data_IF_819117343751
#
_entry.id   IF_819117343751
#
_cell.length_a   1.000
_cell.length_b   1.000
_cell.length_c   1.000
_cell.angle_alpha   90.00
_cell.angle_beta   90.00
_cell.angle_gamma   90.00
#
_symmetry.space_group_name_H-M   'P 1'
#
loop_
_entity.id
_entity.type
_entity.pdbx_description
1 polymer ?
#
# COMPACT_ATOMS: atom_id res chain seq x y z
N UNK A 1 -15.13 -65.46 10.46
CA UNK A 1 -13.40 -64.40 10.77
C UNK A 1 -13.87 -63.60 9.20
N UNK A 2 -14.59 -63.41 8.42
CA UNK A 2 -14.68 -62.64 7.08
C UNK A 2 -14.93 -61.30 6.87
N UNK A 3 -15.75 -60.69 8.10
CA UNK A 3 -16.57 -59.51 8.48
C UNK A 3 -15.45 -58.39 9.04
N UNK A 4 -14.35 -59.14 10.21
CA UNK A 4 -13.47 -58.30 10.55
C UNK A 4 -12.64 -57.81 9.86
N UNK A 5 -12.38 -58.23 8.65
CA UNK A 5 -10.97 -57.89 7.77
C UNK A 5 -11.12 -56.44 6.55
N UNK A 6 -12.62 -56.76 6.24
CA UNK A 6 -13.61 -55.45 5.31
C UNK A 6 -13.39 -54.19 6.32
N UNK A 7 -13.68 -54.25 7.86
CA UNK A 7 -13.66 -53.36 8.99
C UNK A 7 -12.53 -52.79 8.78
N UNK A 8 -11.27 -53.40 9.02
CA UNK A 8 -10.30 -52.59 9.22
C UNK A 8 -9.68 -51.97 7.76
N UNK A 9 -9.74 -51.98 6.40
CA UNK A 9 -9.31 -51.56 5.37
C UNK A 9 -10.15 -50.42 5.07
N UNK A 10 -11.39 -50.16 5.60
CA UNK A 10 -11.67 -48.22 5.45
C UNK A 10 -11.61 -47.80 6.18
N UNK A 11 -10.62 -48.21 7.41
CA UNK A 11 -10.23 -46.72 8.60
C UNK A 11 -9.30 -46.24 8.62
N UNK A 12 -8.78 -47.24 7.48
CA UNK A 12 -6.69 -45.49 6.84
C UNK A 12 -7.41 -44.67 6.35
N UNK A 13 -8.13 -44.69 5.23
CA UNK A 13 -8.16 -43.77 4.38
C UNK A 13 -8.69 -42.22 4.92
N UNK A 14 -9.05 -41.94 6.21
CA UNK A 14 -9.34 -40.42 6.65
C UNK A 14 -8.71 -39.91 7.21
N UNK A 15 -7.03 -40.15 7.12
CA UNK A 15 -6.32 -38.94 8.65
C UNK A 15 -5.47 -38.53 7.73
N UNK A 16 -5.85 -37.80 6.68
CA UNK A 16 -4.90 -36.94 6.58
C UNK A 16 -5.14 -35.25 6.76
N UNK A 17 -5.01 -34.97 7.83
CA UNK A 17 -5.02 -33.61 7.78
C UNK A 17 -4.66 -32.90 6.39
N UNK A 18 -4.65 -31.91 6.10
CA UNK A 18 -4.65 -31.08 5.03
C UNK A 18 -4.15 -30.22 5.66
N UNK A 19 -2.53 -29.82 6.28
CA UNK A 19 -1.91 -28.35 6.47
C UNK A 19 -2.13 -27.68 5.53
N UNK A 20 -2.91 -27.42 4.70
CA UNK A 20 -2.89 -25.97 4.14
C UNK A 20 -2.08 -24.60 5.01
N UNK A 21 -0.94 -24.53 5.13
CA UNK A 21 -0.49 -23.49 5.28
C UNK A 21 -0.89 -22.47 4.43
N UNK A 22 -2.22 -21.52 4.60
CA UNK A 22 -2.34 -20.69 4.05
C UNK A 22 -1.49 -19.44 3.14
N UNK A 23 -1.28 -18.94 2.37
CA UNK A 23 -0.22 -18.42 1.97
C UNK A 23 0.04 -17.22 2.67
N UNK A 24 0.58 -16.98 3.77
CA UNK A 24 0.84 -15.85 4.83
C UNK A 24 1.00 -14.55 3.69
N UNK A 25 0.40 -13.84 3.04
CA UNK A 25 0.46 -12.42 2.69
C UNK A 25 1.14 -12.02 3.12
N UNK A 26 2.61 -11.34 2.33
CA UNK A 26 2.99 -10.67 3.34
C UNK A 26 2.49 -9.16 3.36
N UNK A 27 2.45 -8.46 5.03
CA UNK A 27 2.32 -6.97 4.54
C UNK A 27 2.29 -6.21 3.41
N UNK A 28 1.51 -5.95 2.56
CA UNK A 28 2.07 -4.74 1.89
C UNK A 28 2.57 -3.55 2.88
N UNK A 29 3.81 -3.16 2.14
CA UNK A 29 3.62 -2.04 2.79
C UNK A 29 2.61 -0.82 2.76
N UNK A 30 1.60 -0.06 3.97
CA UNK A 30 0.99 0.48 3.50
C UNK A 30 2.08 2.06 3.17
N UNK A 31 1.28 2.27 2.25
CA UNK A 31 2.29 3.67 1.73
C UNK A 31 1.70 4.65 2.73
N UNK A 32 3.07 5.08 3.63
CA UNK A 32 2.56 6.02 4.85
C UNK A 32 2.64 7.59 3.93
N UNK A 33 1.65 7.62 3.17
CA UNK A 33 0.92 8.94 2.04
C UNK A 33 0.68 9.83 3.18
N UNK A 34 1.48 9.98 4.08
CA UNK A 34 0.94 11.62 4.46
C UNK A 34 0.20 12.81 3.63
N UNK A 35 -0.39 13.54 4.18
CA UNK A 35 -1.14 14.51 3.17
C UNK A 35 0.36 15.06 2.20
N UNK A 36 0.53 14.92 0.78
CA UNK A 36 1.31 15.93 0.21
C UNK A 36 0.92 17.05 0.30
N UNK A 37 0.10 18.16 1.03
CA UNK A 37 0.48 19.41 1.70
C UNK A 37 1.42 19.66 2.73
N UNK A 38 1.62 18.71 3.67
CA UNK A 38 2.35 18.37 4.47
C UNK A 38 3.99 17.97 4.32
N UNK A 39 4.21 17.44 2.66
CA UNK A 39 5.92 17.36 2.30
C UNK A 39 6.16 18.92 2.30
N UNK A 40 5.56 19.67 1.85
CA UNK A 40 6.07 21.08 1.75
C UNK A 40 6.49 21.38 3.04
N UNK A 41 6.01 21.86 3.59
CA UNK A 41 6.71 21.67 5.44
C UNK A 41 8.06 21.44 6.05
N UNK A 42 8.22 20.22 5.16
CA UNK A 42 9.91 19.33 5.79
C UNK A 42 10.69 20.10 4.25
N UNK A 43 10.06 20.55 3.33
CA UNK A 43 10.71 20.49 2.09
C UNK A 43 10.46 22.57 1.80
N UNK A 44 11.12 22.87 2.82
CA UNK A 44 10.81 24.87 2.80
C UNK A 44 11.11 25.53 1.05
N UNK A 45 12.71 25.26 0.83
CA UNK A 45 12.68 25.87 -0.22
C UNK A 45 12.17 25.42 -1.16
N UNK A 46 11.43 24.47 -1.32
CA UNK A 46 10.24 23.93 -2.93
C UNK A 46 8.99 24.68 -2.78
N UNK A 47 9.10 25.63 -4.02
CA UNK A 47 7.84 26.18 -4.25
C UNK A 47 6.79 25.32 -4.80
N UNK A 48 6.73 24.51 -5.78
CA UNK A 48 5.84 23.32 -6.19
C UNK A 48 6.32 21.67 -6.17
N UNK A 49 5.32 20.94 -5.98
CA UNK A 49 5.54 19.62 -5.41
C UNK A 49 4.91 18.44 -6.08
N UNK A 50 4.98 16.96 -6.47
CA UNK A 50 3.98 16.01 -6.69
C UNK A 50 4.27 15.21 -6.58
N UNK A 51 3.25 13.91 -6.30
CA UNK A 51 3.10 12.95 -5.73
C UNK A 51 2.87 11.90 -7.14
N UNK A 52 2.95 12.44 -7.87
CA UNK A 52 2.36 11.85 -9.59
C UNK A 52 1.08 11.91 -9.49
N UNK A 53 0.10 12.24 -8.76
CA UNK A 53 -1.42 12.18 -8.56
C UNK A 53 -1.57 13.44 -8.57
N UNK A 54 -1.46 14.52 -7.38
CA UNK A 54 -1.52 16.06 -6.66
C UNK A 54 -0.61 16.98 -7.00
N UNK A 55 -0.36 17.67 -7.60
CA UNK A 55 0.28 18.83 -7.79
C UNK A 55 0.04 20.36 -6.55
N UNK A 56 0.94 20.51 -5.85
CA UNK A 56 1.27 21.39 -4.43
C UNK A 56 1.95 22.63 -5.05
N UNK A 57 1.63 23.71 -5.07
CA UNK A 57 2.84 25.06 -4.85
C UNK A 57 2.17 25.83 -3.69
N UNK A 58 3.34 26.53 -3.26
CA UNK A 58 2.87 27.40 -2.44
C UNK A 58 2.26 28.30 -2.31
N UNK A 59 1.44 28.55 -1.43
CA UNK A 59 0.76 30.07 -1.40
C UNK A 59 1.27 31.23 -0.78
N UNK A 60 0.69 32.67 -1.08
CA UNK A 60 0.61 33.79 -0.07
C UNK A 60 -0.03 33.33 1.00
N UNK A 61 -0.79 32.75 1.03
CA UNK A 61 -1.81 32.71 2.58
C UNK A 61 -0.91 31.57 3.83
N UNK A 62 0.27 31.24 3.22
CA UNK A 62 0.90 30.16 4.08
C UNK A 62 0.46 28.55 3.97
N UNK A 63 -0.76 28.12 3.86
CA UNK A 63 -1.23 27.14 2.71
C UNK A 63 -1.28 26.23 1.79
N UNK A 64 -0.80 25.60 1.49
CA UNK A 64 -0.35 24.99 0.12
C UNK A 64 -1.62 24.45 -0.45
N UNK A 65 -1.57 24.98 -1.77
CA UNK A 65 -2.48 25.26 -2.91
C UNK A 65 -2.52 23.86 -3.64
N UNK A 66 -3.55 22.83 -3.98
CA UNK A 66 -3.29 21.50 -4.24
C UNK A 66 -4.20 21.10 -5.67
N UNK A 67 -3.83 20.74 -6.24
CA UNK A 67 -5.17 20.15 -7.46
C UNK A 67 -5.41 19.12 -7.11
N UNK A 68 -6.94 18.97 -7.93
CA UNK A 68 -7.49 17.52 -7.71
C UNK A 68 -6.91 15.86 -8.08
N UNK A 69 -7.38 15.70 -7.47
CA UNK A 69 -6.55 14.12 -8.06
C UNK A 69 -7.52 13.72 -9.06
N UNK A 70 -7.29 12.42 -9.87
CA UNK A 70 -7.73 11.73 -10.87
C UNK A 70 -8.02 10.59 -10.47
N UNK A 71 -9.33 9.80 -10.58
CA UNK A 71 -9.76 8.57 -10.13
C UNK A 71 -9.08 7.39 -10.36
N UNK A 72 -8.07 7.32 -11.48
CA UNK A 72 -7.12 6.10 -11.70
C UNK A 72 -5.46 6.56 -11.19
N UNK A 73 -4.97 7.83 -10.86
CA UNK A 73 -3.82 7.72 -10.12
C UNK A 73 -3.71 7.38 -9.03
N UNK A 74 -2.54 6.23 -8.95
CA UNK A 74 -1.54 5.83 -8.49
C UNK A 74 -0.10 6.32 -7.72
N UNK A 75 -0.29 7.19 -6.16
CA UNK A 75 0.67 7.75 -5.85
C UNK A 75 1.85 7.30 -5.51
N UNK A 76 3.27 8.31 -6.27
CA UNK A 76 3.99 7.99 -5.88
C UNK A 76 5.21 9.02 -4.54
N UNK A 77 6.15 8.37 -4.27
CA UNK A 77 6.78 9.91 -3.59
C UNK A 77 6.83 10.76 -3.79
N UNK A 78 6.56 11.81 -3.38
CA UNK A 78 6.72 12.93 -3.74
C UNK A 78 8.15 13.73 -3.41
N UNK A 79 8.13 14.42 -5.24
CA UNK A 79 9.32 15.02 -4.98
C UNK A 79 8.95 16.28 -5.49
N UNK A 80 10.17 17.41 -5.38
CA UNK A 80 10.02 18.82 -5.91
C UNK A 80 10.28 18.73 -7.05
N UNK A 81 9.36 19.88 -8.03
CA UNK A 81 9.12 20.30 -9.14
C UNK A 81 9.69 21.59 -9.29
N UNK A 82 9.70 22.25 -8.87
CA UNK A 82 10.08 23.90 -8.69
C UNK A 82 10.60 24.37 -7.44
N UNK A 83 12.26 25.03 -7.56
CA UNK A 83 13.07 25.35 -6.60
C UNK A 83 13.01 26.74 -6.00
N UNK A 84 12.62 27.09 -5.17
CA UNK A 84 12.64 28.69 -4.90
C UNK A 84 14.16 28.86 -5.72
N UNK A 85 14.49 29.97 -6.10
CA UNK A 85 15.45 31.09 -6.82
C UNK A 85 16.33 31.31 -5.84
N UNK A 86 17.54 31.23 -6.14
CA UNK A 86 18.74 31.18 -4.94
C UNK A 86 19.07 32.64 -4.62
#
# INVERSE_FOLDING_TARGET
MGIMIRAALFLVLFAVPALADAPKLAPMPKPSLAPIEAWGVRNASCLEWTDACQTCARSASGKPQCSTVGIACVRKAATCTKQAPR
#
